data_IF_362552282000
#
_entry.id   IF_362552282000
#
_cell.length_a   1.000
_cell.length_b   1.000
_cell.length_c   1.000
_cell.angle_alpha   90.00
_cell.angle_beta   90.00
_cell.angle_gamma   90.00
#
_symmetry.space_group_name_H-M   'P 1'
#
loop_
_entity.id
_entity.type
_entity.pdbx_description
1 polymer ?
#
# COMPACT_ATOMS: atom_id res chain seq x y z
N UNK A 1 16.61 9.65 -8.09
CA UNK A 1 15.25 10.82 -8.81
C UNK A 1 14.29 10.31 -7.69
N UNK A 2 13.17 11.07 -7.27
CA UNK A 2 12.30 11.01 -5.54
C UNK A 2 11.41 9.82 -6.34
N UNK A 3 10.97 8.41 -5.61
CA UNK A 3 9.48 8.56 -6.43
C UNK A 3 8.25 9.10 -7.05
N UNK A 4 7.91 8.43 -7.58
CA UNK A 4 6.52 9.41 -8.45
C UNK A 4 6.82 10.81 -9.15
N UNK A 5 8.54 10.30 -9.33
CA UNK A 5 9.02 11.88 -10.27
C UNK A 5 9.16 11.68 -12.07
N UNK A 6 8.02 12.07 -12.71
CA UNK A 6 8.36 12.05 -14.28
C UNK A 6 9.21 12.60 -14.34
N UNK A 7 9.92 12.07 -15.53
CA UNK A 7 11.39 12.37 -15.98
C UNK A 7 11.38 11.81 -17.82
N UNK A 8 11.91 12.49 -18.41
CA UNK A 8 12.41 11.84 -19.70
C UNK A 8 14.15 11.88 -19.64
N UNK A 9 14.56 11.14 -20.60
CA UNK A 9 15.91 10.85 -20.75
C UNK A 9 15.77 11.42 -22.11
N UNK A 10 17.70 11.82 -22.37
CA UNK A 10 17.84 12.56 -23.90
C UNK A 10 19.93 12.23 -23.91
N UNK A 11 19.90 10.97 -24.62
CA UNK A 11 21.13 11.18 -25.26
C UNK A 11 22.04 10.95 -26.14
N UNK A 12 22.49 12.67 -25.82
CA UNK A 12 23.30 13.45 -27.22
C UNK A 12 24.31 12.82 -27.98
N UNK A 13 25.26 11.83 -26.76
CA UNK A 13 26.46 11.39 -27.59
C UNK A 13 26.48 10.08 -26.85
N UNK A 14 27.23 8.77 -27.46
CA UNK A 14 27.85 7.79 -26.86
C UNK A 14 27.88 7.70 -25.54
N UNK A 15 27.22 6.94 -24.72
CA UNK A 15 27.24 7.13 -22.92
C UNK A 15 26.91 6.11 -22.39
N UNK A 16 27.79 5.42 -21.56
CA UNK A 16 27.60 4.20 -20.56
C UNK A 16 27.02 4.90 -19.40
N UNK A 17 25.65 4.23 -18.41
CA UNK A 17 25.24 4.89 -17.35
C UNK A 17 25.07 3.92 -16.10
N UNK A 18 25.39 3.68 -15.11
CA UNK A 18 25.34 3.48 -14.01
C UNK A 18 23.90 3.65 -13.26
N UNK A 19 22.83 3.01 -12.77
CA UNK A 19 22.04 3.01 -11.94
C UNK A 19 21.15 2.53 -11.17
N UNK A 20 20.47 2.42 -10.25
CA UNK A 20 19.63 1.51 -9.76
C UNK A 20 18.44 2.20 -9.29
N UNK A 21 17.35 1.14 -8.34
CA UNK A 21 16.40 1.82 -7.21
C UNK A 21 16.80 1.40 -6.10
N UNK A 22 16.09 2.29 -4.99
CA UNK A 22 15.90 1.88 -3.91
C UNK A 22 14.92 2.43 -3.20
N UNK A 23 13.95 1.57 -2.37
CA UNK A 23 13.65 2.01 -0.73
C UNK A 23 13.49 3.17 -0.13
N UNK A 24 13.03 4.09 0.08
CA UNK A 24 13.70 5.21 1.52
C UNK A 24 12.34 5.05 2.54
N UNK A 25 12.69 5.38 3.50
CA UNK A 25 11.71 5.26 4.63
C UNK A 25 10.82 6.88 4.58
N UNK A 26 11.82 7.72 4.14
CA UNK A 26 11.21 8.96 4.21
C UNK A 26 10.81 9.42 3.49
N UNK A 27 10.23 8.35 2.05
CA UNK A 27 10.07 8.92 1.05
C UNK A 27 9.02 7.79 0.41
N UNK A 28 8.06 7.19 1.68
CA UNK A 28 7.15 6.13 1.25
C UNK A 28 5.78 6.45 0.93
N UNK A 29 5.39 7.69 1.36
CA UNK A 29 4.11 8.40 0.70
C UNK A 29 4.36 8.34 -0.66
N UNK A 30 5.34 9.35 -1.60
CA UNK A 30 5.49 8.94 -2.56
C UNK A 30 5.87 7.42 -3.52
N UNK A 31 6.43 6.75 -2.51
CA UNK A 31 6.55 5.28 -3.07
C UNK A 31 5.08 4.77 -3.10
N UNK A 32 4.32 4.57 -2.20
CA UNK A 32 2.90 4.33 -2.73
C UNK A 32 2.55 4.84 -3.53
N UNK A 33 2.23 6.02 -3.58
CA UNK A 33 1.66 7.09 -5.01
C UNK A 33 2.36 6.24 -6.33
N UNK A 34 3.63 6.07 -6.36
CA UNK A 34 3.84 6.03 -7.70
C UNK A 34 3.44 4.30 -7.63
N UNK A 35 3.24 3.70 -7.11
CA UNK A 35 2.86 2.21 -6.98
C UNK A 35 1.58 2.31 -7.16
N UNK A 36 0.53 2.85 -6.65
CA UNK A 36 -0.58 2.82 -7.16
C UNK A 36 -0.75 3.34 -8.90
N UNK A 37 -0.05 4.65 -8.92
CA UNK A 37 0.37 5.38 -10.63
C UNK A 37 -0.08 3.94 -11.21
N UNK A 38 1.65 3.44 -10.65
CA UNK A 38 2.03 2.33 -12.15
C UNK A 38 1.36 1.49 -12.17
N UNK A 39 0.36 0.61 -11.35
CA UNK A 39 -0.75 -0.27 -11.43
C UNK A 39 -1.65 0.21 -11.87
N UNK A 40 -2.36 1.71 -12.02
CA UNK A 40 -3.36 1.57 -12.88
C UNK A 40 -3.53 1.71 -14.29
N UNK A 41 -2.03 2.68 -14.52
CA UNK A 41 -1.48 2.87 -15.73
C UNK A 41 -0.58 2.05 -16.51
N UNK A 42 -0.40 1.39 -16.00
CA UNK A 42 0.78 -0.04 -16.62
C UNK A 42 1.72 1.04 -17.60
N UNK A 43 1.80 0.64 -18.27
CA UNK A 43 2.21 0.72 -20.03
C UNK A 43 2.01 2.14 -20.34
N UNK A 44 1.41 2.94 -19.89
CA UNK A 44 1.05 4.36 -20.42
C UNK A 44 1.89 5.08 -19.46
N UNK A 45 3.09 4.87 -18.65
CA UNK A 45 3.51 5.45 -17.78
C UNK A 45 5.07 4.92 -17.48
N UNK A 46 5.16 3.11 -17.60
CA UNK A 46 6.39 2.62 -16.97
C UNK A 46 6.32 1.26 -18.19
N UNK A 47 7.70 1.68 -19.16
CA UNK A 47 7.71 0.20 -19.62
C UNK A 47 8.16 -1.05 -18.81
N UNK A 48 8.41 -0.70 -17.67
CA UNK A 48 8.62 -2.08 -16.77
C UNK A 48 7.79 -2.49 -15.38
N UNK A 49 7.88 -3.60 -15.16
CA UNK A 49 7.14 -4.23 -13.66
C UNK A 49 8.29 -4.83 -13.15
N UNK A 50 8.22 -4.44 -11.58
CA UNK A 50 9.36 -5.07 -10.74
C UNK A 50 8.62 -6.20 -9.94
N UNK A 51 8.43 -7.30 -10.54
CA UNK A 51 7.62 -7.91 -9.30
C UNK A 51 8.25 -8.72 -7.90
N UNK A 52 9.72 -8.61 -8.06
CA UNK A 52 10.21 -8.88 -6.81
C UNK A 52 10.48 -7.97 -5.53
N UNK A 53 9.66 -6.69 -5.98
CA UNK A 53 9.26 -5.70 -4.70
C UNK A 53 8.56 -5.88 -3.78
N UNK A 54 7.79 -6.64 -4.58
CA UNK A 54 6.44 -6.66 -3.21
C UNK A 54 6.91 -7.78 -1.91
N UNK A 55 8.71 -9.02 -2.51
CA UNK A 55 8.88 -9.31 -1.64
C UNK A 55 9.85 -8.80 -0.37
N UNK A 56 10.34 -7.54 -1.27
CA UNK A 56 11.08 -6.87 -0.47
C UNK A 56 9.84 -5.90 0.39
N UNK A 57 8.95 -5.40 0.17
CA UNK A 57 8.29 -4.83 1.05
C UNK A 57 7.57 -6.04 2.24
N UNK A 58 7.65 -7.03 1.95
CA UNK A 58 7.07 -7.85 3.20
C UNK A 58 8.12 -7.78 4.28
N UNK A 59 9.27 -7.87 3.56
CA UNK A 59 10.73 -8.02 4.36
C UNK A 59 11.09 -6.29 4.87
N UNK A 60 10.60 -5.55 4.62
CA UNK A 60 10.44 -4.05 5.12
C UNK A 60 9.61 -4.35 6.22
N UNK A 61 8.25 -5.16 6.39
CA UNK A 61 7.51 -5.19 7.40
C UNK A 61 7.93 -5.77 8.51
N UNK A 62 8.62 -6.87 8.15
CA UNK A 62 9.50 -7.91 8.97
C UNK A 62 10.45 -6.56 9.89
N UNK A 63 11.39 -5.92 9.11
CA UNK A 63 12.05 -5.57 9.58
C UNK A 63 11.75 -4.18 10.50
N UNK A 64 11.15 -3.47 9.89
CA UNK A 64 10.06 -2.25 11.12
C UNK A 64 9.72 -2.70 12.16
N UNK A 65 8.77 -4.17 11.94
CA UNK A 65 7.74 -4.88 12.97
C UNK A 65 9.33 -5.39 14.36
N UNK A 66 10.31 -5.62 13.63
CA UNK A 66 11.57 -5.90 14.45
C UNK A 66 12.14 -4.62 15.51
N UNK A 67 12.03 -3.86 14.91
CA UNK A 67 12.67 -2.70 14.95
C UNK A 67 12.18 -1.64 15.77
N UNK A 68 11.15 -2.04 15.96
CA UNK A 68 9.99 -0.42 16.32
C UNK A 68 9.33 -1.48 17.31
N UNK A 69 8.42 -2.56 17.32
CA UNK A 69 8.17 -3.26 18.22
C UNK A 69 8.25 -4.30 18.93
N UNK A 70 9.40 -4.90 18.75
CA UNK A 70 10.32 -5.40 19.16
C UNK A 70 11.70 -5.06 20.19
N UNK A 71 12.07 -4.03 19.76
CA UNK A 71 12.94 -3.15 19.94
C UNK A 71 14.38 -3.97 19.71
N UNK A 72 14.67 -4.85 18.62
CA UNK A 72 15.59 -5.88 18.26
C UNK A 72 16.68 -5.53 18.34
N UNK A 73 17.01 -3.78 17.55
CA UNK A 73 18.53 -3.51 17.25
C UNK A 73 18.51 -2.03 17.80
N UNK A 74 19.79 -1.88 18.25
CA UNK A 74 20.63 -0.76 18.92
C UNK A 74 20.48 -0.20 18.07
N UNK A 75 20.64 1.39 19.27
CA UNK A 75 20.74 2.51 17.79
C UNK A 75 22.63 2.70 17.54
N UNK A 76 23.54 1.92 18.32
CA UNK A 76 25.14 1.77 17.67
C UNK A 76 24.63 0.62 15.91
N UNK A 77 23.48 -0.17 15.94
CA UNK A 77 23.49 -1.18 14.90
C UNK A 77 23.57 0.04 13.46
N UNK A 78 23.68 -0.16 12.39
CA UNK A 78 23.57 0.21 11.04
C UNK A 78 21.97 0.05 10.78
N UNK A 79 21.48 -1.09 11.34
CA UNK A 79 20.05 -1.83 11.20
C UNK A 79 19.12 -0.67 11.49
N UNK A 80 19.77 0.23 12.83
CA UNK A 80 18.75 0.83 13.20
C UNK A 80 18.80 2.65 12.41
N UNK A 81 20.02 2.88 11.90
CA UNK A 81 19.58 4.22 10.74
C UNK A 81 18.80 3.97 9.70
N UNK A 82 18.32 2.59 9.40
CA UNK A 82 17.41 2.52 8.38
C UNK A 82 16.10 1.93 9.10
N UNK A 83 15.25 2.24 10.19
CA UNK A 83 14.12 2.85 10.88
C UNK A 83 13.79 3.99 10.55
N UNK A 84 12.17 4.26 10.68
CA UNK A 84 11.84 5.50 10.80
C UNK A 84 11.83 6.13 12.02
N UNK A 85 12.19 7.62 11.54
CA UNK A 85 12.84 8.31 13.19
C UNK A 85 11.84 8.67 13.47
N UNK A 86 10.56 9.08 13.25
CA UNK A 86 9.27 9.55 14.20
C UNK A 86 9.19 10.37 14.67
N UNK A 87 10.12 11.11 14.08
CA UNK A 87 10.10 12.92 14.92
C UNK A 87 9.36 13.81 14.31
N UNK A 88 8.68 13.76 13.45
CA UNK A 88 7.96 14.80 12.29
C UNK A 88 6.60 13.91 11.73
N UNK A 89 5.29 14.48 12.03
CA UNK A 89 3.92 14.09 11.29
C UNK A 89 4.63 13.41 10.14
N UNK A 90 5.60 14.23 9.04
CA UNK A 90 5.79 13.47 7.84
C UNK A 90 6.23 12.17 8.11
N UNK A 91 7.06 12.10 9.02
CA UNK A 91 7.43 10.65 9.01
C UNK A 91 6.76 9.50 9.69
N UNK A 92 5.77 9.99 10.77
CA UNK A 92 4.85 9.07 11.04
C UNK A 92 3.73 8.47 9.73
N UNK A 93 3.95 9.24 8.99
CA UNK A 93 2.22 9.16 7.78
C UNK A 93 3.16 8.62 6.68
N UNK A 94 5.03 8.49 6.56
CA UNK A 94 5.45 7.73 5.71
C UNK A 94 5.19 6.13 6.12
N UNK A 95 5.07 6.01 7.13
CA UNK A 95 5.06 4.54 8.09
C UNK A 95 3.54 4.22 8.06
N UNK A 96 2.65 5.32 8.36
CA UNK A 96 1.10 4.85 7.67
C UNK A 96 0.94 4.61 6.46
N UNK A 97 2.08 5.33 5.63
CA UNK A 97 1.59 4.97 3.91
C UNK A 97 1.96 3.96 3.37
N UNK A 98 3.40 3.34 4.51
CA UNK A 98 4.22 2.13 4.26
C UNK A 98 2.73 0.97 4.53
N UNK A 99 2.55 1.01 5.56
CA UNK A 99 1.21 -0.06 6.13
C UNK A 99 0.25 -0.15 4.86
N UNK A 100 -0.72 1.32 5.04
CA UNK A 100 -1.43 1.15 3.62
C UNK A 100 -1.24 0.40 1.86
N UNK A 101 0.14 0.40 2.21
CA UNK A 101 0.71 0.06 0.94
C UNK A 101 0.78 -1.69 1.00
N UNK A 102 1.15 -1.95 2.57
CA UNK A 102 1.12 -3.58 2.43
C UNK A 102 0.16 -3.95 2.66
N UNK A 103 -0.79 -3.05 3.26
CA UNK A 103 -2.67 -3.89 3.45
C UNK A 103 -3.17 -3.74 1.48
N UNK A 104 -2.92 -3.20 0.71
CA UNK A 104 -3.14 -3.37 -0.76
C UNK A 104 -1.82 -4.01 -1.61
N UNK A 105 -1.51 -5.01 -0.71
CA UNK A 105 -0.26 -5.49 -1.75
C UNK A 105 -0.99 -6.60 -2.47
N UNK A 106 -1.61 -7.03 -2.30
CA UNK A 106 -2.01 -7.65 -3.06
C UNK A 106 -2.72 -7.24 -4.35
N UNK A 107 -3.80 -6.31 -3.61
CA UNK A 107 -4.31 -5.28 -4.75
C UNK A 107 -3.69 -4.93 -5.64
N UNK A 108 -2.42 -4.39 -5.56
CA UNK A 108 -1.56 -3.75 -6.01
C UNK A 108 -0.60 -4.47 -7.06
N UNK A 109 -1.03 -6.09 -7.14
CA UNK A 109 -0.14 -7.07 -8.35
C UNK A 109 -1.24 -7.72 -9.16
N UNK A 110 -0.43 -7.52 -10.18
CA UNK A 110 -0.97 -7.74 -11.08
C UNK A 110 -1.94 -9.68 -11.22
N UNK A 111 -0.94 -10.32 -10.75
CA UNK A 111 -1.28 -11.79 -10.65
C UNK A 111 -2.75 -11.73 -10.14
N UNK A 112 -2.43 -10.91 -9.08
CA UNK A 112 -4.39 -11.13 -8.80
C UNK A 112 -4.99 -10.92 -9.55
N UNK A 113 -5.02 -10.59 -10.96
CA UNK A 113 -6.11 -10.43 -11.40
C UNK A 113 -6.14 -11.65 -12.95
N UNK A 114 -5.47 -11.96 -12.88
CA UNK A 114 -4.77 -13.85 -13.91
C UNK A 114 -4.99 -14.90 -13.12
N UNK A 115 -5.78 -15.86 -13.94
CA UNK A 115 -5.90 -17.07 -13.38
C UNK A 115 -4.14 -17.71 -13.85
N UNK A 116 -4.01 -18.72 -13.32
CA UNK A 116 -2.28 -19.70 -13.34
C UNK A 116 -3.00 -20.70 -14.53
N UNK A 117 -2.29 -20.62 -15.71
CA UNK A 117 -2.19 -21.20 -16.46
C UNK A 117 -0.99 -21.47 -17.13
N UNK A 118 -0.85 -22.73 -17.70
CA UNK A 118 1.08 -22.69 -19.61
C UNK A 118 0.41 -22.50 -20.22
N UNK A 119 1.44 -21.94 -20.98
CA UNK A 119 2.78 -21.65 -20.92
C UNK A 119 2.53 -20.22 -20.15
N UNK A 120 1.76 -18.98 -20.06
CA UNK A 120 1.20 -18.16 -19.65
C UNK A 120 0.34 -17.79 -18.95
N UNK A 121 -0.40 -17.46 -17.73
CA UNK A 121 -1.79 -17.11 -17.35
C UNK A 121 -2.46 -16.61 -17.53
N UNK A 122 -3.68 -16.24 -17.81
CA UNK A 122 -4.96 -15.54 -18.23
C UNK A 122 -5.24 -14.83 -17.46
N UNK A 123 -5.43 -13.45 -18.12
CA UNK A 123 -6.64 -12.13 -17.73
C UNK A 123 -7.37 -12.71 -17.27
N UNK A 124 -8.30 -12.09 -16.29
CA UNK A 124 -9.54 -12.23 -15.70
C UNK A 124 -10.73 -11.97 -16.88
N UNK A 125 -10.38 -11.17 -17.37
CA UNK A 125 -10.86 -10.13 -18.26
C UNK A 125 -11.21 -10.73 -19.65
N UNK A 126 -10.58 -11.99 -20.08
CA UNK A 126 -10.23 -12.98 -21.20
C UNK A 126 -11.79 -13.78 -20.82
N UNK A 127 -12.77 -13.64 -20.89
CA UNK A 127 -13.71 -14.73 -21.35
C UNK A 127 -13.56 -15.61 -22.18
N UNK A 128 -13.23 -15.35 -23.24
CA UNK A 128 -13.43 -16.71 -24.58
C UNK A 128 -11.99 -17.68 -23.78
N UNK A 129 -11.15 -17.10 -23.38
CA UNK A 129 -10.00 -18.35 -23.12
C UNK A 129 -10.53 -18.97 -21.42
N UNK A 130 -11.36 -18.18 -20.78
CA UNK A 130 -12.05 -18.78 -19.32
C UNK A 130 -12.97 -19.38 -19.51
N UNK A 131 -12.95 -20.70 -18.43
CA UNK A 131 -14.13 -21.35 -18.83
C UNK A 131 -14.85 -21.58 -17.60
N UNK A 132 -15.93 -21.70 -17.67
CA UNK A 132 -17.00 -21.16 -16.69
C UNK A 132 -16.57 -21.83 -15.11
N UNK A 133 -16.22 -22.71 -15.26
CA UNK A 133 -15.31 -23.30 -14.12
C UNK A 133 -14.04 -22.73 -13.70
N UNK A 134 -13.88 -21.99 -14.28
CA UNK A 134 -12.39 -21.26 -13.59
C UNK A 134 -13.34 -20.59 -13.06
N UNK A 135 -13.86 -19.19 -13.87
CA UNK A 135 -14.86 -17.97 -13.63
C UNK A 135 -14.99 -18.35 -11.83
N UNK A 136 -15.93 -19.50 -11.58
CA UNK A 136 -16.60 -19.81 -10.59
C UNK A 136 -15.26 -20.30 -9.14
N UNK A 137 -14.09 -20.41 -9.87
CA UNK A 137 -13.11 -20.86 -9.03
C UNK A 137 -12.93 -19.51 -8.31
N UNK A 138 -12.74 -18.43 -8.94
CA UNK A 138 -12.33 -17.11 -8.95
C UNK A 138 -12.78 -16.46 -8.27
N UNK A 139 -14.23 -16.85 -8.23
CA UNK A 139 -15.46 -15.72 -7.61
C UNK A 139 -15.36 -16.43 -6.03
N UNK A 140 -15.38 -17.75 -6.36
CA UNK A 140 -15.65 -18.67 -4.87
C UNK A 140 -14.30 -18.65 -4.32
N UNK A 141 -13.26 -18.52 -4.80
CA UNK A 141 -11.75 -18.94 -3.86
C UNK A 141 -10.60 -17.85 -4.33
N UNK A 142 -11.44 -16.61 -4.47
CA UNK A 142 -10.35 -15.46 -4.90
C UNK A 142 -8.97 -16.40 -5.44
N UNK A 143 -9.08 -17.55 -6.35
CA UNK A 143 -8.35 -18.37 -7.25
C UNK A 143 -7.71 -17.62 -8.21
N UNK A 144 -6.82 -17.00 -8.15
CA UNK A 144 -5.61 -16.61 -9.06
C UNK A 144 -4.19 -17.02 -9.45
N UNK A 145 -3.45 -16.06 -9.99
CA UNK A 145 -1.73 -16.24 -10.43
C UNK A 145 -0.99 -16.33 -9.01
N UNK A 146 -1.36 -15.80 -8.18
CA UNK A 146 -0.07 -15.36 -6.69
C UNK A 146 -0.08 -16.84 -6.54
N UNK A 147 1.24 -17.35 -6.20
CA UNK A 147 1.96 -18.39 -5.80
C UNK A 147 1.15 -18.55 -4.22
N UNK A 148 0.67 -19.91 -3.72
CA UNK A 148 1.02 -20.11 -2.80
C UNK A 148 1.90 -19.20 -1.13
N UNK A 149 3.24 -19.21 -1.61
CA UNK A 149 4.02 -18.39 -0.88
C UNK A 149 4.16 -17.34 -0.94
N UNK A 150 3.99 -16.93 -1.94
CA UNK A 150 3.80 -15.11 -1.54
C UNK A 150 2.26 -14.84 -1.25
N UNK A 151 1.80 -15.82 -1.31
CA UNK A 151 -0.23 -15.11 -0.20
C UNK A 151 0.38 -15.23 1.25
N UNK A 152 1.12 -16.70 1.48
CA UNK A 152 1.13 -16.74 2.94
C UNK A 152 2.23 -15.05 3.60
N UNK A 153 3.07 -15.07 2.52
CA UNK A 153 4.19 -13.56 2.88
C UNK A 153 3.16 -12.31 3.24
N UNK A 154 2.31 -12.37 2.10
CA UNK A 154 1.64 -11.56 2.26
C UNK A 154 0.28 -11.11 3.01
N UNK A 155 -0.14 -12.23 3.60
CA UNK A 155 -0.69 -12.14 5.04
C UNK A 155 -0.25 -12.10 6.17
N UNK A 156 1.07 -12.77 6.45
CA UNK A 156 2.18 -12.81 7.62
C UNK A 156 2.32 -10.76 7.27
N UNK A 157 2.74 -10.18 6.20
CA UNK A 157 2.98 -8.71 6.29
C UNK A 157 1.54 -7.78 6.72
N UNK A 158 0.69 -8.48 5.77
CA UNK A 158 -0.88 -7.63 6.63
C UNK A 158 -0.91 -7.35 7.64
N UNK A 159 -0.44 -8.64 8.96
CA UNK A 159 -0.60 -8.85 9.92
C UNK A 159 0.37 -7.57 10.86
N UNK A 160 1.58 -7.98 9.88
CA UNK A 160 2.67 -6.58 10.61
C UNK A 160 2.60 -5.26 10.50
N UNK A 161 1.84 -5.39 9.63
CA UNK A 161 1.43 -3.57 9.09
C UNK A 161 -0.26 -3.16 10.35
N UNK A 162 -0.90 -4.00 10.57
CA UNK A 162 -1.60 -3.63 11.57
C UNK A 162 -0.92 -3.53 13.07
N UNK A 163 0.23 -4.41 13.03
CA UNK A 163 0.93 -4.12 14.60
C UNK A 163 1.35 -2.89 14.76
N UNK A 164 1.91 -2.71 13.67
CA UNK A 164 2.81 -1.41 13.12
C UNK A 164 1.85 -0.20 13.37
N UNK A 165 0.86 -0.22 13.09
CA UNK A 165 -0.03 1.06 13.37
C UNK A 165 -0.36 0.58 14.62
N UNK A 166 -1.33 -0.11 15.21
CA UNK A 166 -1.25 -0.09 16.43
C UNK A 166 0.02 0.66 17.58
N UNK A 167 0.95 -0.27 17.13
CA UNK A 167 2.19 0.30 17.92
C UNK A 167 2.29 1.74 17.30
N UNK A 168 2.49 2.18 16.77
CA UNK A 168 2.53 4.02 15.97
C UNK A 168 1.41 4.79 16.78
N UNK A 169 0.58 4.84 17.36
CA UNK A 169 -0.45 5.16 17.61
C UNK A 169 -0.37 4.80 19.32
N UNK A 170 0.19 3.96 19.98
CA UNK A 170 0.57 3.62 21.20
C UNK A 170 1.76 4.74 21.30
N UNK A 171 2.76 4.81 20.42
CA UNK A 171 4.37 5.48 20.50
C UNK A 171 4.80 6.65 20.46
N UNK A 172 3.38 7.44 19.44
CA UNK A 172 3.47 8.63 18.91
C UNK A 172 2.57 9.63 19.47
N UNK A 173 2.39 10.46 20.28
CA UNK A 173 1.28 11.77 20.03
C UNK A 173 1.08 12.66 18.58
N UNK A 174 -0.07 12.30 18.35
CA UNK A 174 -0.64 13.08 17.08
C UNK A 174 -1.54 14.22 17.62
N UNK A 175 -0.54 15.34 17.29
CA UNK A 175 -1.25 16.79 18.07
C UNK A 175 -1.78 17.44 16.41
N UNK A 176 -3.47 18.31 17.25
CA UNK A 176 -3.74 19.06 15.97
C UNK A 176 -3.01 20.91 16.32
N UNK A 177 -2.30 20.95 15.31
CA UNK A 177 -1.52 22.46 15.74
C UNK A 177 -2.86 23.05 15.76
N UNK A 178 -3.86 23.30 15.31
CA UNK A 178 -5.13 24.60 15.61
C UNK A 178 -5.40 24.48 17.21
N UNK A 179 -5.56 23.50 17.51
CA UNK A 179 -6.22 23.17 19.18
C UNK A 179 -5.05 23.28 19.95
N UNK A 180 -3.72 22.30 19.47
CA UNK A 180 -3.15 22.18 20.55
C UNK A 180 -3.33 20.53 21.13
N UNK A 181 -4.45 20.27 20.84
CA UNK A 181 -4.97 18.73 21.11
C UNK A 181 -4.20 17.59 20.63
N UNK A 182 -4.06 16.85 21.46
CA UNK A 182 -3.65 15.12 21.29
C UNK A 182 -5.45 14.59 20.86
N UNK A 183 -4.67 14.08 19.59
CA UNK A 183 -5.98 13.04 19.50
C UNK A 183 -5.78 11.84 19.99
N UNK A 184 -7.46 11.64 21.08
CA UNK A 184 -7.36 10.61 21.47
C UNK A 184 -7.38 9.14 20.63
N UNK A 185 -8.02 9.09 19.66
CA UNK A 185 -8.38 8.30 18.99
C UNK A 185 -7.48 8.08 17.46
N UNK A 186 -6.43 8.26 17.25
CA UNK A 186 -5.80 8.85 15.75
C UNK A 186 -6.18 7.70 14.90
N UNK A 187 -6.82 6.15 15.21
CA UNK A 187 -7.11 5.17 14.52
C UNK A 187 -8.74 5.58 13.38
N UNK A 188 -9.33 5.42 14.64
CA UNK A 188 -10.47 5.93 14.28
C UNK A 188 -10.75 7.53 13.49
N UNK A 189 -10.05 8.50 13.83
CA UNK A 189 -10.17 9.73 13.61
C UNK A 189 -9.14 9.62 12.27
N UNK A 190 -8.42 9.22 12.16
CA UNK A 190 -7.06 9.78 11.26
C UNK A 190 -6.98 8.37 9.87
N UNK A 191 -6.28 7.48 10.51
CA UNK A 191 -6.07 6.09 10.23
C UNK A 191 -7.63 5.83 8.73
N UNK A 192 -8.03 5.57 9.55
CA UNK A 192 -9.42 4.46 9.30
C UNK A 192 -10.11 5.43 7.93
N UNK A 193 -10.36 7.08 8.20
CA UNK A 193 -10.52 8.12 6.94
C UNK A 193 -9.38 7.95 6.11
N UNK A 194 -7.79 8.18 6.12
CA UNK A 194 -7.45 7.90 5.41
C UNK A 194 -7.24 6.74 4.40
N UNK A 195 -7.12 5.82 4.93
CA UNK A 195 -7.04 3.99 3.96
C UNK A 195 -8.47 4.11 3.55
N UNK A 196 -9.73 4.24 3.80
CA UNK A 196 -10.96 4.24 3.18
C UNK A 196 -11.04 5.05 2.03
N UNK A 197 -10.29 6.57 2.28
CA UNK A 197 -10.39 7.41 1.19
C UNK A 197 -9.19 6.62 -0.04
N UNK A 198 -8.05 6.77 0.50
CA UNK A 198 -7.41 5.72 -0.59
C UNK A 198 -8.27 4.43 -1.33
N UNK A 199 -8.88 3.56 -0.69
CA UNK A 199 -9.82 2.73 -1.14
C UNK A 199 -10.78 3.36 -2.41
N UNK A 200 -11.35 4.08 -2.04
CA UNK A 200 -12.01 5.13 -3.00
C UNK A 200 -11.62 5.91 -4.32
N UNK A 201 -10.14 6.38 -3.62
CA UNK A 201 -9.76 6.95 -4.70
C UNK A 201 -9.10 6.23 -5.87
N UNK A 202 -8.36 5.02 -5.24
CA UNK A 202 -7.67 3.81 -6.01
C UNK A 202 -8.93 3.41 -7.52
N UNK A 203 -9.94 3.02 -6.68
CA UNK A 203 -11.12 2.62 -7.58
C UNK A 203 -11.51 3.72 -8.39
N UNK A 204 -11.90 4.87 -7.96
CA UNK A 204 -12.14 6.36 -8.98
C UNK A 204 -11.38 6.13 -9.65
N UNK A 205 -9.65 6.37 -10.05
CA UNK A 205 -8.64 6.61 -10.64
C UNK A 205 -9.01 5.34 -11.94
N UNK A 206 -9.37 3.84 -11.17
CA UNK A 206 -9.00 2.65 -12.24
C UNK A 206 -10.66 3.35 -13.17
N UNK A 207 -11.35 3.38 -12.86
CA UNK A 207 -12.72 3.93 -14.08
C UNK A 207 -12.31 4.68 -14.62
N UNK A 208 -11.64 6.19 -13.98
CA UNK A 208 -11.16 7.17 -14.91
C UNK A 208 -10.15 6.81 -16.09
N UNK A 209 -9.05 5.92 -15.55
CA UNK A 209 -8.63 5.41 -16.71
C UNK A 209 -9.28 4.66 -17.78
N UNK A 210 -10.26 3.44 -16.97
CA UNK A 210 -10.76 2.84 -18.45
C UNK A 210 -11.98 3.57 -19.44
N UNK A 211 -12.21 4.87 -18.66
CA UNK A 211 -12.90 6.00 -19.43
C UNK A 211 -12.19 6.20 -20.69
N UNK A 212 -11.06 6.72 -20.45
CA UNK A 212 -9.85 7.24 -20.90
C UNK A 212 -9.31 6.17 -21.65
N UNK A 213 -9.79 4.60 -22.15
CA UNK A 213 -9.40 3.55 -22.71
C UNK A 213 -7.62 3.36 -22.35
N UNK A 214 -7.46 3.95 -21.30
CA UNK A 214 -5.67 3.29 -20.80
C UNK A 214 -5.93 2.01 -20.22
N UNK A 215 -4.96 1.63 -20.66
CA UNK A 215 -4.90 -0.39 -20.21
C UNK A 215 -3.65 0.22 -18.27
N UNK A 216 -4.13 -1.00 -17.77
CA UNK A 216 -3.12 -0.74 -16.93
C UNK A 216 -2.74 -2.18 -16.61
N UNK A 217 -2.70 -2.78 -14.95
CA UNK A 217 -2.32 -3.68 -14.99
C UNK A 217 -3.43 -4.93 -15.67
N UNK A 218 -2.87 -6.31 -16.48
CA UNK A 218 -3.78 -6.94 -17.23
C UNK A 218 -4.81 -7.48 -16.32
N UNK A 219 -5.81 -7.99 -16.87
CA UNK A 219 -6.94 -8.20 -16.36
C UNK A 219 -7.66 -7.47 -14.58
N UNK A 220 -7.12 -6.38 -14.86
CA UNK A 220 -7.59 -5.60 -13.57
C UNK A 220 -8.72 -4.43 -14.02
N UNK A 221 -9.96 -4.92 -14.05
CA UNK A 221 -11.00 -3.97 -14.30
C UNK A 221 -11.31 -3.20 -13.27
N UNK A 222 -12.35 -2.32 -12.76
CA UNK A 222 -13.29 -1.74 -11.82
C UNK A 222 -13.72 -2.24 -11.39
N UNK A 223 -14.26 -3.65 -12.04
CA UNK A 223 -15.35 -4.54 -10.94
C UNK A 223 -14.37 -5.48 -10.30
N UNK A 224 -13.22 -5.78 -10.71
CA UNK A 224 -12.11 -6.96 -10.15
C UNK A 224 -11.60 -5.91 -9.48
N UNK A 225 -11.15 -4.79 -9.46
CA UNK A 225 -9.92 -3.94 -8.73
C UNK A 225 -11.18 -3.69 -7.15
N UNK A 226 -12.22 -3.26 -7.48
CA UNK A 226 -13.13 -3.51 -6.01
C UNK A 226 -13.39 -4.51 -5.25
N UNK A 227 -13.79 -5.70 -5.81
CA UNK A 227 -13.40 -6.64 -5.00
C UNK A 227 -12.63 -6.93 -4.44
N UNK A 228 -11.63 -6.65 -4.95
CA UNK A 228 -10.18 -6.98 -4.29
C UNK A 228 -9.68 -6.45 -3.00
N UNK A 229 -10.16 -4.76 -3.52
CA UNK A 229 -10.15 -4.26 -2.58
C UNK A 229 -11.06 -4.63 -1.43
N UNK A 230 -12.45 -4.92 -1.38
CA UNK A 230 -13.28 -4.98 -0.61
C UNK A 230 -12.92 -7.11 0.60
N UNK A 231 -12.41 -7.52 -0.40
CA UNK A 231 -11.60 -8.59 0.11
C UNK A 231 -10.48 -8.46 1.53
N UNK A 232 -9.90 -7.47 0.90
CA UNK A 232 -8.72 -6.70 2.04
C UNK A 232 -9.11 -6.33 3.05
N UNK A 233 -10.69 -6.53 3.46
CA UNK A 233 -10.83 -5.57 4.78
C UNK A 233 -11.92 -6.84 5.34
N UNK A 234 -12.41 -7.52 4.54
CA UNK A 234 -13.97 -8.82 4.90
C UNK A 234 -13.13 -9.15 6.05
N UNK A 235 -14.16 -8.92 7.30
CA UNK A 235 -14.18 -9.86 8.45
C UNK A 235 -12.83 -8.55 9.65
N UNK A 236 -12.36 -7.97 9.04
CA UNK A 236 -12.36 -7.03 10.04
C UNK A 236 -13.06 -5.70 10.35
N UNK A 237 -12.78 -5.16 10.90
CA UNK A 237 -13.35 -3.76 12.01
C UNK A 237 -12.82 -2.38 10.77
N UNK A 238 -12.22 -2.71 10.25
CA UNK A 238 -12.06 -1.56 9.17
C UNK A 238 -13.44 -1.44 8.36
N UNK A 239 -14.05 -2.87 7.78
CA UNK A 239 -15.17 -3.35 6.97
C UNK A 239 -16.10 -2.62 6.41
N UNK A 240 -16.79 -2.35 7.51
CA UNK A 240 -18.20 -1.25 7.23
C UNK A 240 -17.26 0.18 6.80
N UNK A 241 -16.59 0.36 7.68
CA UNK A 241 -15.91 2.20 7.01
C UNK A 241 -15.69 2.01 5.37
N UNK A 242 -14.82 0.95 5.08
CA UNK A 242 -14.20 1.47 3.66
C UNK A 242 -15.29 1.07 2.59
N UNK A 243 -16.55 -0.24 3.04
CA UNK A 243 -17.55 -0.16 2.19
C UNK A 243 -18.60 0.50 1.90
N UNK A 244 -18.42 1.42 3.23
CA UNK A 244 -18.90 2.89 2.98
C UNK A 244 -18.83 4.18 2.10
N UNK A 245 -16.90 4.50 2.08
CA UNK A 245 -16.26 4.88 1.73
C UNK A 245 -16.04 4.70 0.30
N UNK A 246 -15.72 3.58 0.18
CA UNK A 246 -15.69 2.90 -1.83
C UNK A 246 -16.37 3.49 -2.48
N UNK A 247 -17.31 4.06 -2.94
CA UNK A 247 -18.22 4.40 -3.64
C UNK A 247 -18.34 5.93 -3.75
N UNK A 248 -17.54 6.90 -2.55
CA UNK A 248 -17.85 8.19 -2.23
C UNK A 248 -16.77 8.87 -3.62
N UNK A 249 -15.86 8.51 -4.09
CA UNK A 249 -15.52 8.52 -5.41
C UNK A 249 -14.48 9.70 -5.05
N UNK A 250 -14.06 9.43 -4.16
CA UNK A 250 -12.49 10.25 -3.85
C UNK A 250 -11.60 10.60 -5.07
N UNK A 251 -11.17 11.51 -5.00
CA UNK A 251 -9.85 12.10 -6.23
C UNK A 251 -8.56 11.72 -5.64
N UNK A 252 -8.22 12.22 -3.95
CA UNK A 252 -6.40 12.06 -3.71
C UNK A 252 -6.23 10.84 -3.10
N UNK A 253 -5.72 10.68 -3.44
CA UNK A 253 -5.21 9.22 -2.52
C UNK A 253 -4.11 9.85 -1.49
N UNK A 254 -3.22 10.58 -1.55
CA UNK A 254 -2.36 11.42 -0.37
C UNK A 254 -3.37 11.47 0.79
N UNK A 255 -2.32 11.82 1.83
CA UNK A 255 -3.30 12.09 3.12
C UNK A 255 -3.78 13.41 3.33
N UNK A 256 -5.01 14.33 3.75
CA UNK A 256 -5.64 15.22 3.52
C UNK A 256 -5.02 16.43 4.40
N UNK A 257 -4.42 17.32 4.21
CA UNK A 257 -4.39 18.28 5.12
C UNK A 257 -3.24 17.41 6.41
N UNK A 258 -1.78 17.11 5.60
CA UNK A 258 -0.95 16.80 6.63
C UNK A 258 -0.33 18.01 7.51
N UNK A 259 -0.22 19.38 6.81
CA UNK A 259 0.21 20.64 7.88
C UNK A 259 -0.65 20.62 9.14
N UNK A 260 -1.99 20.38 9.07
CA UNK A 260 -2.66 20.68 10.06
C UNK A 260 -2.40 19.61 11.47
N UNK A 261 -1.21 18.67 11.01
CA UNK A 261 -1.12 17.90 12.60
C UNK A 261 0.60 17.72 12.87
N UNK A 262 1.09 17.73 14.02
CA UNK A 262 2.69 17.91 14.44
C UNK A 262 2.83 16.35 15.71
N UNK A 263 3.60 16.12 15.91
CA UNK A 263 3.91 14.73 16.87
C UNK A 263 5.11 14.92 17.32
N UNK A 264 4.79 14.10 18.76
CA UNK A 264 5.65 13.48 19.64
C UNK A 264 6.29 12.52 19.99
N UNK A 265 7.18 11.86 19.67
CA UNK A 265 7.86 10.34 20.37
C UNK A 265 7.14 10.38 21.69
N UNK A 266 6.84 9.92 22.29
CA UNK A 266 6.29 8.97 23.98
C UNK A 266 7.66 8.48 24.30
N UNK A 267 8.45 8.82 25.28
CA UNK A 267 9.44 7.71 26.23
C UNK A 267 8.62 6.51 26.12
N UNK A 268 7.50 5.77 26.83
CA UNK A 268 6.95 5.56 26.97
C UNK A 268 5.58 5.29 26.29
N UNK A 269 5.24 3.45 25.97
CA UNK A 269 3.89 3.31 25.19
C UNK A 269 2.54 3.47 26.36
N UNK A 270 1.58 4.18 25.65
CA UNK A 270 0.33 3.95 26.33
C UNK A 270 0.41 3.43 26.54
N UNK A 271 -0.38 2.85 27.86
CA UNK A 271 -1.09 1.62 28.24
C UNK A 271 -2.59 1.45 28.09
N UNK A 272 -2.49 0.47 27.38
CA UNK A 272 -3.96 0.01 26.60
C UNK A 272 -4.39 1.01 25.42
N UNK A 273 -4.37 1.08 24.15
CA UNK A 273 -5.52 1.33 23.06
C UNK A 273 -5.96 -0.70 23.13
N UNK A 274 -7.26 -0.54 23.58
CA UNK A 274 -7.76 -2.01 23.31
C UNK A 274 -7.16 -2.60 22.61
N UNK A 275 -6.68 -4.23 22.96
CA UNK A 275 -6.65 -5.12 21.96
C UNK A 275 -7.18 -5.16 20.39
N UNK A 276 -6.52 -4.95 19.69
CA UNK A 276 -7.27 -4.86 18.25
C UNK A 276 -7.28 -6.33 17.58
#
# INVERSE_FOLDING_TARGET
>A
MMPDTTHLVYTATHTICGGGHHFASCTMQHTMLGMMHTFILDDFISNTNHPPTRMLLSRMATFYYHGLVLNKYNEDEDSYAHLPDLQSFSSALDLIAFCNLIIFINVLNFKTYQYPSSPSNIDIDDLESLSHERLASIKAFDFNAISPVDRQRYQHARGLAYALIDWLFKAVDIIEIATGEILEDPYSSLWVPYISQQASALLNYKRLAEKKKLKGAPGCTALWLKRQILLCFEGTDLEASVNDAIEAKHSILAFPSPEKYTTHRREFLQSDLGEF
#
